data_IF_186675376902
#
_entry.id   IF_186675376902
#
_cell.length_a   1.000
_cell.length_b   1.000
_cell.length_c   1.000
_cell.angle_alpha   90.00
_cell.angle_beta   90.00
_cell.angle_gamma   90.00
#
_symmetry.space_group_name_H-M   'P 1'
#
loop_
_entity.id
_entity.type
_entity.pdbx_description
1 polymer ?
#
# COMPACT_ATOMS: atom_id res chain seq x y z
N UNK A 1 -13.31 -16.02 4.11
CA UNK A 1 -13.22 -15.17 3.01
C UNK A 1 -13.36 -16.05 1.86
N UNK A 2 -14.61 -16.98 1.40
CA UNK A 2 -14.68 -17.68 0.10
C UNK A 2 -15.82 -16.60 -0.48
N UNK A 3 -15.42 -16.59 -1.43
CA UNK A 3 -15.92 -15.76 -2.58
C UNK A 3 -16.03 -14.21 -3.09
N UNK A 4 -15.14 -13.78 -2.19
CA UNK A 4 -14.98 -12.24 -2.28
C UNK A 4 -14.21 -12.07 -3.41
N UNK A 5 -14.20 -11.36 -4.71
CA UNK A 5 -13.30 -11.29 -5.77
C UNK A 5 -12.31 -9.74 -4.61
N UNK A 6 -11.31 -9.88 -5.29
CA UNK A 6 -10.24 -8.99 -4.99
C UNK A 6 -9.32 -8.45 -5.99
N UNK A 7 -8.98 -7.17 -6.70
CA UNK A 7 -7.82 -6.79 -7.24
C UNK A 7 -6.53 -6.30 -6.64
N UNK A 8 -5.49 -6.53 -7.38
CA UNK A 8 -3.93 -6.77 -6.60
C UNK A 8 -3.94 -5.77 -8.10
N UNK A 9 -3.25 -4.42 -7.30
CA UNK A 9 -2.57 -3.28 -8.25
C UNK A 9 -1.11 -3.64 -8.16
N UNK A 10 -0.29 -3.58 -8.76
CA UNK A 10 0.84 -3.37 -9.37
C UNK A 10 1.37 -2.81 -9.79
N UNK A 11 2.82 -2.33 -9.55
CA UNK A 11 3.44 -1.11 -10.10
C UNK A 11 4.34 -1.76 -11.43
N UNK A 12 4.96 -1.09 -11.55
CA UNK A 12 5.89 -1.56 -13.08
C UNK A 12 7.32 -1.89 -12.47
N UNK A 13 7.27 -2.75 -11.83
CA UNK A 13 8.74 -3.41 -11.10
C UNK A 13 8.98 -4.80 -11.82
N UNK A 14 9.98 -4.49 -12.54
CA UNK A 14 10.61 -6.05 -12.82
C UNK A 14 10.61 -7.42 -12.99
N UNK A 15 10.36 -7.22 -11.20
CA UNK A 15 9.87 -8.24 -9.89
C UNK A 15 8.35 -9.21 -10.04
N UNK A 16 7.30 -8.10 -10.59
CA UNK A 16 6.14 -8.49 -10.57
C UNK A 16 5.97 -8.81 -12.17
N UNK A 17 5.95 -10.41 -12.33
CA UNK A 17 6.15 -11.13 -13.31
C UNK A 17 4.39 -11.03 -13.99
N UNK A 18 4.27 -10.64 -15.33
CA UNK A 18 3.14 -10.89 -16.00
C UNK A 18 2.11 -12.03 -15.59
N UNK A 19 1.14 -12.09 -15.48
CA UNK A 19 0.10 -13.34 -15.63
C UNK A 19 0.20 -14.65 -16.39
N UNK A 20 0.53 -13.55 -17.55
CA UNK A 20 0.89 -14.70 -18.81
C UNK A 20 2.39 -15.21 -18.37
N UNK A 21 2.94 -15.21 -17.83
CA UNK A 21 4.51 -15.85 -17.73
C UNK A 21 4.32 -16.88 -16.50
N UNK A 22 2.99 -16.33 -15.73
CA UNK A 22 3.11 -17.29 -14.51
C UNK A 22 2.89 -19.01 -14.72
N UNK A 23 3.76 -20.19 -14.29
CA UNK A 23 3.27 -21.38 -14.26
C UNK A 23 2.00 -22.03 -14.53
N UNK A 24 1.44 -22.73 -15.18
CA UNK A 24 -0.14 -23.27 -15.79
C UNK A 24 -0.45 -23.59 -14.78
N UNK A 25 0.41 -24.25 -13.25
CA UNK A 25 -0.76 -24.91 -11.95
C UNK A 25 -0.79 -23.82 -11.15
N UNK A 26 -0.03 -22.13 -11.31
CA UNK A 26 -0.80 -21.38 -10.29
C UNK A 26 -1.83 -20.67 -11.36
N UNK A 27 -3.35 -20.56 -10.57
CA UNK A 27 -4.20 -20.27 -10.92
C UNK A 27 -4.78 -19.52 -10.01
N UNK A 28 -4.75 -17.90 -9.75
CA UNK A 28 -5.85 -17.09 -9.33
C UNK A 28 -7.31 -17.83 -9.55
N UNK A 29 -7.78 -17.63 -8.36
CA UNK A 29 -9.35 -18.12 -8.52
C UNK A 29 -9.49 -16.68 -7.79
N UNK A 30 -9.57 -16.01 -7.14
CA UNK A 30 -10.68 -14.71 -6.44
C UNK A 30 -10.08 -13.65 -6.83
N UNK A 31 -8.49 -13.32 -7.66
CA UNK A 31 -7.61 -12.09 -7.18
C UNK A 31 -7.08 -11.88 -8.82
N UNK A 32 -8.23 -10.69 -9.23
CA UNK A 32 -7.71 -10.00 -10.33
C UNK A 32 -6.09 -8.97 -10.18
N UNK A 33 -5.04 -9.62 -10.97
CA UNK A 33 -4.37 -8.66 -11.11
C UNK A 33 -4.32 -7.21 -12.42
N UNK A 34 -3.81 -6.09 -12.15
CA UNK A 34 -3.82 -4.84 -12.90
C UNK A 34 -2.40 -4.36 -12.49
N UNK A 35 -1.83 -3.80 -13.38
CA UNK A 35 -0.39 -3.37 -13.30
C UNK A 35 -0.81 -1.80 -14.00
N UNK A 36 0.29 -0.97 -12.95
CA UNK A 36 -0.37 0.17 -13.39
C UNK A 36 1.16 0.70 -14.70
N UNK A 37 0.70 1.75 -15.20
CA UNK A 37 1.71 2.53 -16.60
C UNK A 37 2.91 2.69 -15.71
N UNK A 38 4.18 2.48 -16.80
CA UNK A 38 5.22 2.73 -16.25
C UNK A 38 5.45 4.33 -16.40
N UNK A 39 6.49 4.80 -15.23
CA UNK A 39 6.55 6.06 -14.49
C UNK A 39 5.71 7.02 -13.94
N UNK A 40 4.48 5.72 -13.05
CA UNK A 40 3.24 6.98 -12.80
C UNK A 40 3.82 7.32 -11.64
N UNK A 41 3.50 8.87 -11.67
CA UNK A 41 3.45 10.52 -10.80
C UNK A 41 2.04 9.76 -9.57
N UNK A 42 3.05 9.64 -8.35
CA UNK A 42 2.26 9.77 -7.11
C UNK A 42 0.40 10.12 -7.19
N UNK A 43 -0.15 10.35 -8.19
CA UNK A 43 -1.36 10.22 -8.72
C UNK A 43 -2.08 9.14 -8.74
N UNK A 44 -1.33 8.18 -8.86
CA UNK A 44 -2.39 6.88 -8.76
C UNK A 44 -2.13 5.62 -8.28
N UNK A 45 -0.62 5.92 -7.48
CA UNK A 45 0.08 4.62 -6.89
C UNK A 45 -0.27 5.14 -5.04
N UNK A 46 -1.41 4.21 -4.53
CA UNK A 46 -1.73 4.91 -3.20
C UNK A 46 -0.58 5.12 -1.97
N UNK A 47 0.84 4.10 -2.17
CA UNK A 47 1.45 3.56 -1.19
C UNK A 47 2.62 5.20 -1.30
N UNK A 48 2.37 5.87 -2.56
CA UNK A 48 3.24 6.93 -3.29
C UNK A 48 2.75 8.12 -2.51
N UNK A 49 1.30 8.27 -2.86
CA UNK A 49 0.36 8.99 -2.39
C UNK A 49 -0.04 9.50 -1.02
N UNK A 50 1.29 8.98 -0.40
CA UNK A 50 1.33 9.22 0.97
C UNK A 50 1.35 7.98 2.74
N UNK A 51 1.14 6.36 1.84
CA UNK A 51 1.54 5.54 2.73
C UNK A 51 2.86 5.60 3.01
N UNK A 52 3.23 5.38 1.73
CA UNK A 52 5.23 4.98 2.50
C UNK A 52 5.67 6.09 3.16
N UNK A 53 5.45 7.13 2.61
CA UNK A 53 5.76 8.77 3.67
C UNK A 53 5.11 8.76 5.12
N UNK A 54 4.04 8.20 5.65
CA UNK A 54 3.31 8.37 6.80
C UNK A 54 4.48 7.12 7.61
N UNK A 55 4.40 5.83 7.04
CA UNK A 55 4.98 4.86 7.57
C UNK A 55 6.63 5.14 8.12
N UNK A 56 7.38 5.57 6.82
CA UNK A 56 9.00 6.28 7.08
C UNK A 56 8.79 7.25 8.58
N UNK A 57 7.99 8.16 8.44
CA UNK A 57 7.84 9.03 9.45
C UNK A 57 7.61 8.39 10.49
N UNK A 58 6.81 7.49 10.74
CA UNK A 58 6.47 6.58 12.12
C UNK A 58 7.83 5.43 12.63
N UNK A 59 7.96 5.27 11.60
CA UNK A 59 9.37 4.32 11.56
C UNK A 59 10.71 5.05 12.44
N UNK A 60 10.78 6.28 11.81
CA UNK A 60 11.67 7.18 12.62
C UNK A 60 11.44 7.87 13.73
N UNK A 61 9.85 7.98 13.97
CA UNK A 61 10.04 8.44 15.19
C UNK A 61 10.31 6.82 16.82
N UNK A 62 9.88 6.12 15.95
CA UNK A 62 10.41 5.06 16.87
C UNK A 62 11.99 5.00 16.98
N UNK A 63 12.33 4.84 15.64
CA UNK A 63 14.45 5.05 15.78
C UNK A 63 14.61 5.97 16.91
N UNK A 64 13.94 7.45 17.13
CA UNK A 64 14.73 8.35 17.75
C UNK A 64 13.80 7.96 18.97
N UNK A 65 13.32 6.91 19.50
CA UNK A 65 12.81 7.07 20.65
C UNK A 65 13.51 5.71 21.41
N UNK A 66 14.09 4.75 20.31
CA UNK A 66 15.29 3.72 20.66
C UNK A 66 16.49 4.28 20.59
N UNK A 67 17.05 5.24 20.23
CA UNK A 67 18.43 6.29 20.45
C UNK A 67 18.39 6.65 21.50
N UNK A 68 17.07 7.65 22.37
CA UNK A 68 16.69 8.28 23.60
C UNK A 68 17.37 7.27 24.51
N UNK A 69 16.52 6.00 24.44
CA UNK A 69 16.78 4.80 25.69
C UNK A 69 17.84 4.33 25.37
N UNK A 70 19.21 4.55 24.56
CA UNK A 70 20.38 3.94 24.21
C UNK A 70 21.16 5.20 25.13
N UNK A 71 20.99 6.62 25.10
CA UNK A 71 22.08 7.23 25.55
C UNK A 71 21.49 7.61 27.10
N UNK A 72 19.82 7.05 27.58
CA UNK A 72 19.75 7.20 29.12
C UNK A 72 20.44 6.17 29.68
N UNK A 73 21.27 4.78 28.93
CA UNK A 73 21.47 3.71 29.18
C UNK A 73 22.80 3.53 28.85
N UNK A 74 23.36 4.67 28.88
CA UNK A 74 24.75 5.02 28.52
C UNK A 74 25.85 3.66 27.25
N UNK A 75 24.71 3.30 26.34
CA UNK A 75 25.00 2.44 25.43
C UNK A 75 25.99 2.86 24.30
N UNK A 76 26.93 2.47 24.09
CA UNK A 76 28.23 2.91 23.44
C UNK A 76 27.70 2.94 21.90
N UNK A 77 27.21 2.32 21.56
CA UNK A 77 26.74 2.44 19.74
C UNK A 77 25.04 2.91 19.84
N UNK A 78 25.17 4.35 19.74
CA UNK A 78 23.22 4.53 19.74
C UNK A 78 23.00 4.39 18.62
N UNK A 79 23.41 4.31 17.81
CA UNK A 79 23.06 3.90 16.00
C UNK A 79 22.68 2.78 15.66
N UNK A 80 23.38 1.57 16.86
CA UNK A 80 23.32 0.41 16.59
C UNK A 80 21.46 0.02 16.82
N UNK A 81 21.22 -1.02 15.57
CA UNK A 81 19.85 -1.64 15.54
C UNK A 81 19.95 -2.90 15.00
N UNK A 82 19.27 -3.75 15.72
CA UNK A 82 19.63 -5.38 15.06
C UNK A 82 18.84 -4.93 13.93
N UNK A 83 18.45 -6.02 13.30
CA UNK A 83 17.71 -6.96 12.54
C UNK A 83 15.97 -6.61 12.98
N UNK A 84 16.40 -7.87 14.04
CA UNK A 84 14.93 -7.77 14.87
C UNK A 84 14.20 -6.60 15.05
N UNK A 85 14.79 -5.54 16.03
CA UNK A 85 14.70 -4.54 16.59
C UNK A 85 14.00 -3.63 15.38
N UNK A 86 14.38 -3.86 14.03
CA UNK A 86 14.21 -3.33 12.70
C UNK A 86 12.74 -3.63 12.26
N UNK A 87 12.69 -5.01 12.89
CA UNK A 87 11.18 -5.77 11.88
C UNK A 87 10.13 -5.16 12.94
N UNK A 88 10.58 -4.76 14.24
CA UNK A 88 9.56 -4.68 15.57
C UNK A 88 8.90 -3.23 15.05
N UNK A 89 10.07 -2.37 14.94
CA UNK A 89 9.79 -0.92 14.28
C UNK A 89 8.77 -1.01 13.63
N UNK A 90 9.44 -1.79 12.07
CA UNK A 90 8.67 -1.58 11.03
C UNK A 90 6.79 -2.57 11.47
N UNK A 91 6.63 -3.15 11.90
CA UNK A 91 5.49 -4.20 12.51
C UNK A 91 4.80 -3.20 13.30
N UNK A 92 5.08 -2.43 14.13
CA UNK A 92 5.03 -1.80 14.88
C UNK A 92 3.94 -0.11 14.37
N UNK A 93 5.01 0.40 13.45
CA UNK A 93 5.00 1.64 12.39
C UNK A 93 3.68 1.24 11.88
N UNK A 94 3.51 0.00 10.81
CA UNK A 94 2.22 -0.48 10.25
C UNK A 94 0.86 -0.51 10.66
N UNK A 95 1.24 -1.22 11.65
CA UNK A 95 -0.32 -1.85 12.38
C UNK A 95 -0.61 -0.49 13.80
N UNK A 96 0.08 -0.09 14.39
CA UNK A 96 -0.44 0.68 15.23
C UNK A 96 -0.41 2.42 14.91
N UNK A 97 0.78 2.77 14.12
CA UNK A 97 0.95 4.31 13.98
C UNK A 97 0.21 4.84 12.85
N UNK A 98 0.22 4.05 11.72
CA UNK A 98 -0.27 4.14 10.41
C UNK A 98 -1.97 4.01 10.36
N UNK A 99 -2.59 5.42 10.83
CA UNK A 99 -4.41 5.11 10.80
C UNK A 99 -4.77 4.54 9.41
N UNK A 100 -5.61 3.28 9.82
CA UNK A 100 -6.38 3.24 8.34
C UNK A 100 -6.91 4.31 7.70
N UNK A 101 -7.60 5.81 8.40
CA UNK A 101 -7.88 6.54 7.82
C UNK A 101 -7.14 7.14 6.56
N UNK A 102 -5.55 7.27 6.93
CA UNK A 102 -4.66 7.41 6.34
C UNK A 102 -4.66 6.80 4.56
N UNK A 103 -4.45 5.34 5.08
CA UNK A 103 -4.70 4.61 3.72
C UNK A 103 -5.63 4.85 3.46
N UNK A 104 -7.30 5.24 3.24
CA UNK A 104 -8.43 5.55 2.99
C UNK A 104 -8.46 6.72 2.18
N UNK A 105 -7.48 7.32 2.60
CA UNK A 105 -6.98 8.95 2.01
C UNK A 105 -6.59 9.11 0.85
N UNK A 106 -5.37 8.01 0.86
CA UNK A 106 -4.57 7.55 -0.52
C UNK A 106 -5.28 7.34 -1.22
N UNK A 107 -6.02 5.72 -0.99
CA UNK A 107 -6.76 5.14 -2.19
C UNK A 107 -8.09 6.11 -3.08
N UNK A 108 -8.47 7.32 -1.80
CA UNK A 108 -9.18 8.09 -2.29
C UNK A 108 -8.93 9.00 -3.10
N UNK A 109 -7.72 9.56 -2.61
CA UNK A 109 -7.06 10.37 -3.66
C UNK A 109 -6.14 10.21 -4.85
N UNK A 110 -6.14 8.44 -5.29
CA UNK A 110 -5.82 8.04 -6.70
C UNK A 110 -6.77 7.46 -6.89
N UNK A 111 -8.44 7.68 -6.38
CA UNK A 111 -9.72 7.71 -7.33
C UNK A 111 -9.99 6.06 -7.46
N UNK A 112 -8.73 5.45 -6.90
CA UNK A 112 -9.17 3.69 -6.52
C UNK A 112 -10.62 3.65 -5.85
N UNK A 113 -10.80 4.77 -5.13
CA UNK A 113 -12.02 4.17 -3.97
C UNK A 113 -12.42 5.22 -4.43
N UNK A 114 -13.89 5.28 -4.28
CA UNK A 114 -15.21 5.81 -4.27
C UNK A 114 -15.40 6.67 -2.84
N UNK A 115 -15.46 7.93 -2.71
CA UNK A 115 -16.43 7.64 -1.55
C UNK A 115 -17.99 7.60 -1.37
N UNK A 116 -17.94 6.48 -0.81
CA UNK A 116 -19.40 6.05 -0.18
C UNK A 116 -20.41 7.65 0.20
N UNK A 117 -20.95 7.92 -0.59
CA UNK A 117 -22.29 8.16 -0.16
C UNK A 117 -22.95 7.31 0.33
N UNK A 118 -24.10 7.89 1.35
CA UNK A 118 -25.07 7.08 2.32
C UNK A 118 -25.93 6.07 1.07
N UNK A 119 -25.90 5.64 0.28
CA UNK A 119 -26.86 4.31 -0.30
C UNK A 119 -25.83 3.18 0.06
N UNK A 120 -26.73 2.76 0.76
CA UNK A 120 -27.58 1.72 1.05
C UNK A 120 -28.04 0.69 -0.40
N UNK A 121 -26.49 -0.06 -0.96
CA UNK A 121 -26.82 -0.49 -1.64
C UNK A 121 -25.91 -0.89 -2.90
N UNK A 122 -25.51 -2.16 -3.03
CA UNK A 122 -24.61 -2.85 -3.67
C UNK A 122 -24.45 -2.38 -5.30
N UNK A 123 -22.95 -1.71 -4.75
CA UNK A 123 -22.17 -0.63 -5.76
C UNK A 123 -21.61 -2.58 -6.72
N UNK A 124 -22.20 -2.93 -7.91
CA UNK A 124 -21.73 -3.66 -8.41
C UNK A 124 -20.09 -3.69 -8.80
N UNK A 125 -19.18 -4.30 -8.04
CA UNK A 125 -18.07 -4.54 -8.78
C UNK A 125 -17.71 -4.11 -10.03
N UNK A 126 -18.55 -4.02 -10.82
CA UNK A 126 -18.08 -3.87 -12.50
C UNK A 126 -18.25 -2.47 -12.85
N UNK A 127 -18.63 -1.70 -11.44
CA UNK A 127 -19.07 -0.28 -12.01
C UNK A 127 -17.90 0.51 -11.51
N UNK A 128 -17.40 -0.42 -10.43
CA UNK A 128 -15.90 0.62 -9.90
C UNK A 128 -14.54 -0.04 -10.91
N UNK A 129 -14.51 -1.28 -11.32
CA UNK A 129 -13.99 -1.73 -12.98
C UNK A 129 -14.00 -0.41 -13.81
N UNK A 130 -14.93 0.15 -14.24
CA UNK A 130 -15.18 0.92 -15.37
C UNK A 130 -14.59 2.06 -15.23
N UNK A 131 -14.76 2.45 -13.66
CA UNK A 131 -14.62 3.67 -13.14
C UNK A 131 -13.13 3.81 -13.14
N UNK A 132 -12.82 2.99 -12.68
CA UNK A 132 -11.13 2.91 -12.72
C UNK A 132 -10.53 2.11 -14.27
N UNK A 133 -11.07 1.84 -14.91
CA UNK A 133 -10.71 2.09 -16.46
C UNK A 133 -10.90 3.33 -17.26
N UNK A 134 -11.90 4.37 -16.90
CA UNK A 134 -12.04 5.58 -17.39
C UNK A 134 -11.05 6.20 -16.56
N UNK A 135 -10.50 6.23 -15.41
CA UNK A 135 -9.56 6.64 -15.09
C UNK A 135 -7.88 6.56 -15.77
N UNK A 136 -7.82 5.51 -15.91
CA UNK A 136 -6.58 4.91 -16.64
C UNK A 136 -6.12 5.32 -17.72
N UNK A 137 -7.18 5.22 -18.39
CA UNK A 137 -7.57 5.50 -20.09
C UNK A 137 -7.04 7.19 -20.42
N UNK A 138 -7.51 7.87 -19.52
CA UNK A 138 -7.97 9.45 -19.43
C UNK A 138 -5.97 9.89 -18.99
N UNK A 139 -5.55 9.22 -18.30
CA UNK A 139 -3.86 9.36 -17.75
C UNK A 139 -2.90 8.43 -18.95
N UNK A 140 -3.15 7.78 -20.13
CA UNK A 140 -2.81 7.22 -20.72
C UNK A 140 -2.70 8.31 -22.60
N UNK A 141 -3.07 9.22 -22.15
CA UNK A 141 -2.97 10.51 -23.07
C UNK A 141 -2.28 11.77 -22.54
#
# INVERSE_FOLDING_TARGET
>A
MTNRKIMLLLDDCTAHVPLTELPNHIKLKNTAMHYLPPNLISKLQPCDAGIIRNFKAYYRRRFNLMLLEHLESNTSDLEKIYILEAIYMVVAALTFDVKPKTIVNCFLHCKIRTVQGETDGDIKDSVVMSEFSVVMSELEQ
#
